data_IF_843253091185
#
_entry.id   IF_843253091185
#
_cell.length_a   1.000
_cell.length_b   1.000
_cell.length_c   1.000
_cell.angle_alpha   90.00
_cell.angle_beta   90.00
_cell.angle_gamma   90.00
#
_symmetry.space_group_name_H-M   'P 1'
#
loop_
_entity.id
_entity.type
_entity.pdbx_description
1 polymer ?
#
# COMPACT_ATOMS: atom_id res chain seq x y z
N UNK A 1 -71.85 20.54 17.11
CA UNK A 1 -70.33 20.52 17.62
C UNK A 1 -69.47 19.61 16.51
N UNK A 2 -68.77 20.65 15.52
CA UNK A 2 -68.01 20.53 14.90
C UNK A 2 -66.24 20.82 15.10
N UNK A 3 -65.65 19.52 15.07
CA UNK A 3 -64.28 20.17 15.34
C UNK A 3 -63.72 19.92 13.89
N UNK A 4 -62.79 21.59 13.93
CA UNK A 4 -62.05 21.77 12.58
C UNK A 4 -60.70 20.85 12.96
N UNK A 5 -59.79 20.15 12.31
CA UNK A 5 -58.95 19.23 12.93
C UNK A 5 -57.76 20.25 11.80
N UNK A 6 -57.15 21.04 12.30
CA UNK A 6 -56.52 22.06 11.40
C UNK A 6 -54.79 21.34 11.26
N UNK A 7 -54.65 20.21 10.40
CA UNK A 7 -53.21 19.91 10.30
C UNK A 7 -52.25 20.86 9.90
N UNK A 8 -51.29 21.82 10.28
CA UNK A 8 -50.57 21.88 9.54
C UNK A 8 -49.80 21.88 8.52
N UNK A 9 -49.27 21.67 7.85
CA UNK A 9 -48.25 21.10 7.38
C UNK A 9 -46.28 21.70 7.31
N UNK A 10 -45.93 20.50 8.45
CA UNK A 10 -44.94 21.09 9.09
C UNK A 10 -43.72 20.95 7.88
N UNK A 11 -43.44 21.92 7.13
CA UNK A 11 -41.99 21.67 6.07
C UNK A 11 -41.03 21.31 6.69
N UNK A 12 -40.61 20.00 6.45
CA UNK A 12 -39.04 20.03 6.92
C UNK A 12 -38.40 20.45 6.19
N UNK A 13 -37.25 21.31 6.59
CA UNK A 13 -35.97 21.84 5.59
C UNK A 13 -35.19 21.46 5.94
N UNK A 14 -34.49 20.67 4.50
CA UNK A 14 -33.19 19.65 4.62
C UNK A 14 -31.96 21.12 4.62
N UNK A 15 -31.20 20.56 5.60
CA UNK A 15 -29.97 21.44 4.86
C UNK A 15 -28.60 20.49 5.48
N UNK A 16 -27.45 21.13 4.83
CA UNK A 16 -25.93 20.25 4.71
C UNK A 16 -25.61 20.76 5.55
N UNK A 17 -25.05 19.82 6.84
CA UNK A 17 -23.81 20.44 8.07
C UNK A 17 -22.41 19.84 7.80
N UNK A 18 -21.93 20.99 7.21
CA UNK A 18 -20.40 20.03 7.23
C UNK A 18 -19.61 20.68 8.29
N UNK A 19 -18.92 19.88 8.90
CA UNK A 19 -17.75 19.86 9.76
C UNK A 19 -16.03 20.18 8.87
N UNK A 20 -15.52 21.54 9.38
CA UNK A 20 -13.72 21.11 9.21
C UNK A 20 -13.01 20.45 10.24
N UNK A 21 -12.68 19.43 9.71
CA UNK A 21 -11.97 18.91 10.47
C UNK A 21 -10.56 19.46 10.73
N UNK A 22 -9.74 20.27 10.19
CA UNK A 22 -8.48 20.90 9.92
C UNK A 22 -8.50 21.88 11.59
N UNK A 23 -8.80 22.04 12.09
CA UNK A 23 -8.60 23.45 12.89
C UNK A 23 -9.22 22.93 14.93
N UNK A 24 -8.55 24.12 15.94
CA UNK A 24 -9.12 23.44 17.07
C UNK A 24 -9.97 23.99 17.73
N UNK A 25 -10.87 25.40 17.11
CA UNK A 25 -12.27 25.48 17.23
C UNK A 25 -12.53 25.37 16.24
N UNK A 26 -14.20 24.37 16.66
CA UNK A 26 -15.34 24.70 15.66
C UNK A 26 -15.67 25.68 15.24
N UNK A 27 -15.42 26.43 13.79
CA UNK A 27 -16.37 27.15 12.91
C UNK A 27 -17.26 26.25 11.97
N UNK A 28 -18.55 26.83 12.52
CA UNK A 28 -20.04 26.42 11.93
C UNK A 28 -20.28 27.15 10.45
N UNK A 29 -20.09 26.62 9.12
CA UNK A 29 -20.48 27.49 8.10
C UNK A 29 -22.03 26.71 7.94
N UNK A 30 -22.69 27.43 7.98
CA UNK A 30 -24.50 26.72 7.32
C UNK A 30 -24.79 26.83 6.10
N UNK A 31 -24.36 26.35 5.13
CA UNK A 31 -25.13 26.84 3.37
C UNK A 31 -26.42 26.30 2.88
N UNK A 32 -27.12 27.18 2.33
CA UNK A 32 -28.33 27.51 1.93
C UNK A 32 -28.41 26.57 0.58
N UNK A 33 -28.92 25.70 0.28
CA UNK A 33 -28.92 24.84 -1.00
C UNK A 33 -30.03 25.28 -2.31
N UNK A 34 -30.41 26.79 -1.45
CA UNK A 34 -31.67 27.04 -2.37
C UNK A 34 -30.78 28.50 -3.20
N UNK A 35 -29.90 28.47 -2.58
CA UNK A 35 -29.10 29.94 -3.30
C UNK A 35 -27.59 29.59 -3.76
N UNK A 36 -27.26 27.87 -4.40
CA UNK A 36 -26.11 27.98 -4.90
C UNK A 36 -26.20 28.64 -6.08
N UNK A 37 -25.41 29.45 -6.75
CA UNK A 37 -25.05 30.32 -8.15
C UNK A 37 -24.79 28.81 -9.09
N UNK A 38 -25.56 29.11 -10.04
CA UNK A 38 -24.88 28.07 -10.98
C UNK A 38 -23.35 28.25 -11.39
N UNK A 39 -22.38 27.30 -11.01
CA UNK A 39 -20.89 27.31 -11.53
C UNK A 39 -21.07 27.32 -13.11
N UNK A 40 -20.75 28.27 -13.63
CA UNK A 40 -20.24 28.17 -14.73
C UNK A 40 -18.71 27.85 -15.26
N UNK A 41 -19.59 26.27 -15.19
CA UNK A 41 -18.71 25.30 -15.69
C UNK A 41 -18.19 25.32 -17.03
N UNK A 42 -17.04 25.52 -17.27
CA UNK A 42 -16.53 25.79 -19.10
C UNK A 42 -17.17 24.53 -19.69
N UNK A 43 -17.53 24.22 -20.61
CA UNK A 43 -17.80 23.13 -20.98
C UNK A 43 -16.99 22.63 -22.29
N UNK A 44 -15.77 22.34 -21.25
CA UNK A 44 -14.36 21.63 -21.26
C UNK A 44 -14.89 20.08 -21.68
N UNK A 45 -15.53 19.51 -23.25
CA UNK A 45 -15.75 18.28 -23.34
C UNK A 45 -14.07 17.41 -22.98
N UNK A 46 -14.29 16.71 -22.13
CA UNK A 46 -12.85 16.27 -21.96
C UNK A 46 -12.32 14.47 -23.46
N UNK A 47 -11.34 15.06 -23.45
CA UNK A 47 -11.00 14.03 -24.36
C UNK A 47 -10.63 12.41 -24.04
N UNK A 48 -11.31 11.48 -23.94
CA UNK A 48 -10.53 10.52 -23.65
C UNK A 48 -10.09 10.03 -24.42
N UNK A 49 -8.69 8.79 -23.80
CA UNK A 49 -8.01 8.21 -24.21
C UNK A 49 -7.41 6.70 -23.87
N UNK A 50 -7.95 5.72 -24.02
CA UNK A 50 -7.62 4.49 -23.34
C UNK A 50 -5.57 4.56 -23.75
N UNK A 51 -5.47 4.48 -22.67
CA UNK A 51 -3.67 3.93 -22.46
C UNK A 51 -3.86 3.12 -21.02
N UNK A 52 -2.49 2.10 -21.80
CA UNK A 52 -2.00 1.08 -20.37
C UNK A 52 -1.41 1.59 -19.54
N UNK A 53 -1.66 1.20 -18.42
CA UNK A 53 -0.68 1.94 -17.00
C UNK A 53 -0.57 0.71 -16.12
N UNK A 54 0.63 0.91 -15.13
CA UNK A 54 0.71 0.48 -13.95
C UNK A 54 0.37 1.32 -12.83
N UNK A 55 -0.75 0.77 -11.82
CA UNK A 55 -1.07 1.65 -10.77
C UNK A 55 0.27 1.06 -9.58
N UNK A 56 1.09 2.14 -9.30
CA UNK A 56 2.03 1.81 -8.19
C UNK A 56 1.44 2.26 -7.06
N UNK A 57 1.85 1.90 -5.97
CA UNK A 57 2.26 2.01 -4.43
C UNK A 57 3.40 2.15 -3.50
N UNK A 58 3.88 3.17 -3.31
CA UNK A 58 5.35 3.40 -2.47
C UNK A 58 5.42 2.98 -0.80
N UNK A 59 5.70 1.71 -1.27
CA UNK A 59 5.78 0.49 0.13
C UNK A 59 6.52 1.39 0.95
N UNK A 60 6.57 1.20 2.72
CA UNK A 60 7.49 1.58 3.81
C UNK A 60 7.99 0.85 4.42
N UNK A 61 7.63 -0.83 3.61
CA UNK A 61 8.01 -2.05 3.77
C UNK A 61 8.40 -3.16 2.53
N UNK A 62 9.21 -4.16 3.01
CA UNK A 62 9.39 -4.79 2.38
C UNK A 62 9.57 -6.32 2.69
N UNK A 63 9.32 -7.17 1.94
CA UNK A 63 9.54 -8.50 2.57
C UNK A 63 11.24 -9.84 2.14
N UNK A 64 11.33 -10.23 3.02
CA UNK A 64 12.85 -11.05 2.98
C UNK A 64 12.51 -11.95 3.83
N UNK A 65 13.05 -12.89 2.75
CA UNK A 65 13.35 -14.82 3.32
C UNK A 65 14.20 -14.95 4.50
N UNK A 66 14.14 -15.44 5.52
CA UNK A 66 14.63 -15.87 6.33
C UNK A 66 15.09 -17.26 6.58
N UNK A 67 16.12 -17.55 6.99
CA UNK A 67 16.45 -19.05 7.72
C UNK A 67 17.04 -18.98 9.21
N UNK A 68 16.35 -19.31 9.96
CA UNK A 68 16.79 -20.60 11.35
C UNK A 68 17.06 -21.64 11.27
N UNK A 69 18.41 -21.23 12.27
CA UNK A 69 19.03 -22.82 12.47
C UNK A 69 18.93 -22.41 14.04
N UNK A 70 18.40 -23.67 15.25
CA UNK A 70 18.52 -23.72 16.18
C UNK A 70 19.43 -24.74 16.75
N UNK A 71 20.67 -24.91 17.45
CA UNK A 71 21.24 -26.11 18.27
C UNK A 71 20.31 -26.14 19.55
N UNK A 72 19.67 -27.65 19.07
CA UNK A 72 19.44 -27.83 20.73
C UNK A 72 19.88 -28.88 21.11
N UNK A 73 20.72 -28.57 22.71
CA UNK A 73 21.23 -29.45 23.15
C UNK A 73 20.72 -31.07 23.39
N UNK A 74 21.79 -31.61 23.58
CA UNK A 74 21.36 -33.10 23.80
C UNK A 74 20.82 -33.29 25.05
N UNK A 75 20.35 -32.82 25.92
CA UNK A 75 20.40 -32.19 27.15
C UNK A 75 18.95 -32.15 27.19
N UNK A 76 18.20 -31.53 26.32
CA UNK A 76 16.94 -30.72 26.05
C UNK A 76 15.72 -32.51 27.09
N UNK A 77 15.07 -32.10 27.68
CA UNK A 77 14.45 -33.47 28.21
C UNK A 77 12.99 -33.50 27.21
N UNK A 78 12.78 -33.04 25.94
CA UNK A 78 12.14 -33.43 24.96
C UNK A 78 12.44 -34.51 23.92
N UNK A 79 13.73 -34.16 23.69
CA UNK A 79 14.56 -35.05 22.76
C UNK A 79 15.30 -36.12 23.64
N UNK A 80 15.71 -35.87 25.29
CA UNK A 80 16.17 -37.32 25.88
C UNK A 80 14.70 -38.58 25.88
N UNK A 81 13.74 -37.71 25.69
CA UNK A 81 12.46 -38.54 25.68
C UNK A 81 12.33 -39.19 24.30
N UNK A 82 12.30 -38.76 23.23
CA UNK A 82 12.26 -39.21 22.19
C UNK A 82 13.71 -40.25 21.72
N UNK A 83 15.09 -39.52 22.01
CA UNK A 83 16.41 -40.85 22.03
C UNK A 83 15.70 -41.69 23.01
N UNK A 84 15.71 -42.00 24.20
CA UNK A 84 15.17 -43.23 24.99
C UNK A 84 14.46 -43.90 24.01
N UNK A 85 13.11 -43.63 23.42
CA UNK A 85 12.46 -44.62 22.70
C UNK A 85 12.77 -45.14 21.34
N UNK A 86 13.94 -44.33 20.52
CA UNK A 86 14.36 -45.03 19.79
C UNK A 86 15.91 -45.79 19.58
N UNK A 87 16.41 -45.31 20.75
CA UNK A 87 17.63 -46.17 20.96
C UNK A 87 19.18 -45.90 20.02
N UNK A 88 18.73 -44.26 19.25
CA UNK A 88 20.17 -44.17 19.07
C UNK A 88 20.76 -43.32 19.81
N UNK A 89 22.43 -43.52 19.73
CA UNK A 89 23.44 -42.28 20.23
C UNK A 89 23.89 -41.01 19.31
N UNK A 90 24.28 -40.18 20.40
CA UNK A 90 24.13 -38.86 19.80
C UNK A 90 25.12 -37.97 18.83
N UNK A 91 24.40 -37.34 18.02
CA UNK A 91 24.78 -35.91 17.33
C UNK A 91 24.05 -34.78 17.04
N UNK A 92 24.36 -33.87 17.90
CA UNK A 92 23.57 -32.67 18.02
C UNK A 92 23.22 -31.98 16.21
N UNK A 93 22.42 -32.44 16.01
CA UNK A 93 21.68 -32.03 14.64
C UNK A 93 21.45 -30.97 14.68
N UNK A 94 21.67 -30.04 13.66
CA UNK A 94 21.28 -28.86 14.04
C UNK A 94 19.87 -28.45 13.29
N UNK A 95 18.82 -28.50 14.18
CA UNK A 95 17.44 -28.46 13.89
C UNK A 95 16.93 -26.71 12.87
N UNK A 96 17.71 -27.01 11.31
CA UNK A 96 17.27 -26.13 10.65
C UNK A 96 15.86 -26.12 10.34
N UNK A 97 14.99 -24.75 10.87
CA UNK A 97 13.17 -24.52 10.28
C UNK A 97 13.65 -24.10 8.82
N UNK A 98 12.53 -24.38 8.37
CA UNK A 98 11.70 -24.20 7.51
C UNK A 98 11.95 -22.27 7.63
N UNK A 99 12.55 -22.25 6.13
CA UNK A 99 12.65 -20.27 5.75
C UNK A 99 10.62 -20.06 5.73
N UNK A 100 10.83 -19.13 6.71
CA UNK A 100 9.99 -18.11 6.65
C UNK A 100 9.98 -16.47 5.74
N UNK A 101 9.12 -15.69 5.51
CA UNK A 101 9.22 -14.14 5.26
C UNK A 101 8.92 -13.40 6.50
N UNK A 102 9.86 -12.85 6.18
CA UNK A 102 9.61 -11.59 7.32
C UNK A 102 9.21 -10.14 6.75
N UNK A 103 8.65 -9.36 7.22
CA UNK A 103 8.57 -7.80 6.77
C UNK A 103 9.84 -6.81 7.74
N UNK A 104 10.40 -6.02 6.71
CA UNK A 104 11.70 -5.21 6.93
C UNK A 104 10.88 -3.63 6.78
N UNK A 105 10.96 -3.04 8.06
CA UNK A 105 11.20 -1.75 7.27
C UNK A 105 12.36 -0.76 6.44
N UNK A 106 12.16 0.34 5.23
CA UNK A 106 12.77 0.41 4.41
C UNK A 106 13.47 1.71 4.87
N UNK A 107 12.79 2.20 6.27
CA UNK A 107 13.32 3.66 6.93
C UNK A 107 14.32 3.34 7.54
N UNK A 108 14.71 2.27 7.82
CA UNK A 108 15.66 1.60 9.52
C UNK A 108 16.57 0.31 8.83
N UNK A 109 17.30 0.65 8.99
CA UNK A 109 18.32 -0.54 8.64
C UNK A 109 18.23 -2.16 9.32
N UNK A 110 17.09 -2.36 9.57
CA UNK A 110 16.55 -3.15 10.64
C UNK A 110 15.43 -4.40 10.10
N UNK A 111 15.38 -5.47 10.81
CA UNK A 111 14.77 -7.14 9.96
C UNK A 111 14.36 -6.88 11.75
N UNK A 112 12.97 -7.24 11.76
CA UNK A 112 11.97 -7.79 12.84
C UNK A 112 12.13 -9.50 12.33
N UNK A 113 12.42 -10.43 13.32
CA UNK A 113 12.56 -12.03 13.37
C UNK A 113 11.37 -11.93 13.59
N UNK A 114 10.58 -13.29 13.51
CA UNK A 114 9.62 -14.38 13.92
C UNK A 114 9.79 -14.09 15.72
N UNK A 115 10.75 -14.32 16.26
CA UNK A 115 11.74 -14.09 17.35
C UNK A 115 10.92 -13.12 18.33
N UNK A 116 10.18 -11.92 17.30
CA UNK A 116 9.98 -10.27 18.21
C UNK A 116 11.74 -9.55 18.29
N UNK A 117 12.92 -10.43 17.65
CA UNK A 117 14.05 -9.89 18.25
C UNK A 117 14.62 -8.70 16.51
N UNK A 118 14.92 -7.65 17.05
CA UNK A 118 15.11 -6.91 16.35
C UNK A 118 16.94 -6.78 15.61
N UNK A 119 16.77 -7.09 14.57
CA UNK A 119 18.49 -7.42 14.28
C UNK A 119 18.97 -5.91 13.11
N UNK A 120 20.45 -5.85 13.05
CA UNK A 120 20.76 -4.94 12.17
C UNK A 120 20.71 -5.95 10.67
N UNK A 121 19.89 -5.54 9.62
CA UNK A 121 20.15 -6.34 7.97
C UNK A 121 20.94 -6.22 7.44
N UNK A 122 21.88 -5.43 7.58
CA UNK A 122 23.32 -5.83 6.43
C UNK A 122 24.30 -6.30 7.17
N UNK A 123 23.84 -6.69 8.96
CA UNK A 123 25.11 -8.00 9.49
C UNK A 123 24.77 -8.80 8.51
N UNK A 124 23.33 -9.66 7.68
CA UNK A 124 22.69 -10.78 7.01
C UNK A 124 22.62 -11.99 8.26
N UNK A 125 22.80 -11.72 9.63
CA UNK A 125 23.05 -12.68 10.39
C UNK A 125 22.80 -11.96 12.34
N UNK A 126 22.25 -12.83 12.80
CA UNK A 126 21.68 -12.22 14.12
C UNK A 126 20.99 -13.64 15.06
N UNK A 127 21.86 -13.33 16.13
CA UNK A 127 21.01 -14.19 17.44
C UNK A 127 19.58 -13.65 17.89
N UNK A 128 18.63 -14.56 17.79
CA UNK A 128 17.38 -14.18 18.97
C UNK A 128 17.11 -14.22 20.02
N UNK A 129 16.71 -14.14 20.82
CA UNK A 129 16.26 -13.78 22.55
C UNK A 129 16.36 -15.09 22.85
N UNK A 130 16.16 -16.28 21.98
CA UNK A 130 15.99 -17.54 22.68
C UNK A 130 17.31 -18.64 22.07
N UNK A 131 18.35 -17.99 21.68
CA UNK A 131 19.87 -18.25 21.19
C UNK A 131 19.66 -19.35 19.96
N UNK A 132 18.54 -18.85 19.47
CA UNK A 132 18.63 -19.74 17.73
C UNK A 132 19.33 -18.34 16.95
N UNK A 133 20.27 -18.88 15.82
CA UNK A 133 20.84 -18.32 15.04
C UNK A 133 19.96 -17.72 13.42
N UNK A 134 19.75 -16.56 13.16
CA UNK A 134 18.89 -15.87 11.88
C UNK A 134 19.77 -16.03 11.04
N UNK A 135 19.28 -16.13 9.62
CA UNK A 135 20.08 -15.45 8.40
C UNK A 135 19.36 -15.07 7.71
N UNK A 136 19.88 -14.01 6.45
CA UNK A 136 19.12 -13.70 5.48
C UNK A 136 19.90 -12.93 4.42
N UNK A 137 19.51 -13.17 3.20
CA UNK A 137 20.71 -12.71 2.14
C UNK A 137 19.61 -10.91 2.33
N UNK A 138 21.36 -10.18 1.63
CA UNK A 138 21.26 -8.98 1.70
C UNK A 138 20.14 -8.37 0.64
N UNK A 139 19.39 -7.48 1.35
CA UNK A 139 18.52 -7.00 -0.59
C UNK A 139 19.55 -6.69 -1.85
N UNK A 140 19.10 -7.43 -3.09
CA UNK A 140 19.46 -6.57 -4.42
C UNK A 140 19.19 -5.34 -4.48
N UNK A 141 20.56 -4.07 -3.52
CA UNK A 141 19.94 -3.19 -4.23
C UNK A 141 20.19 -2.51 -5.67
N UNK A 142 18.88 -2.50 -6.19
CA UNK A 142 18.35 -2.72 -7.75
C UNK A 142 18.92 -0.83 -7.58
N UNK A 143 19.47 -0.55 -8.70
CA UNK A 143 19.86 0.75 -9.12
C UNK A 143 18.31 1.65 -9.19
N UNK A 144 16.92 1.45 -9.47
CA UNK A 144 15.87 2.28 -9.32
C UNK A 144 15.30 1.41 -8.15
N UNK A 145 15.54 0.65 -7.11
CA UNK A 145 14.88 0.68 -5.73
C UNK A 145 13.22 0.03 -5.78
N UNK A 146 12.96 -0.92 -7.23
CA UNK A 146 11.89 -1.62 -7.40
C UNK A 146 10.87 -2.02 -6.44
N UNK A 147 11.89 -2.74 -5.68
CA UNK A 147 11.32 -3.15 -4.43
C UNK A 147 10.45 -2.51 -3.57
N UNK A 148 10.91 -1.09 -3.12
CA UNK A 148 9.85 -0.22 -2.57
C UNK A 148 8.24 0.24 -3.77
N UNK A 149 8.12 -0.20 -3.92
CA UNK A 149 6.97 -0.32 -5.48
C UNK A 149 6.34 -1.49 -5.87
N UNK A 150 4.98 -1.38 -5.29
CA UNK A 150 3.81 -2.62 -5.24
C UNK A 150 3.10 -2.12 -6.31
N UNK A 151 2.59 -2.78 -7.43
CA UNK A 151 2.06 -3.03 -8.54
C UNK A 151 0.57 -3.71 -8.22
N UNK A 152 -0.17 -2.43 -7.97
CA UNK A 152 -1.62 -2.51 -7.71
C UNK A 152 -2.55 -3.21 -8.68
N UNK A 153 -2.26 -2.84 -9.95
CA UNK A 153 -3.19 -2.79 -11.30
C UNK A 153 -2.27 -2.92 -12.35
N UNK A 154 -2.18 -3.68 -13.28
CA UNK A 154 -1.64 -3.25 -14.80
C UNK A 154 -2.53 -3.69 -15.86
N UNK A 155 -3.65 -2.79 -16.34
CA UNK A 155 -4.34 -3.36 -17.11
C UNK A 155 -4.38 -1.84 -18.09
N UNK A 156 -5.45 -2.06 -19.24
CA UNK A 156 -5.81 -0.54 -19.95
C UNK A 156 -6.77 0.71 -19.08
N UNK A 157 -6.22 1.77 -18.99
CA UNK A 157 -7.43 2.84 -18.42
C UNK A 157 -7.76 3.89 -19.07
N UNK A 158 -8.62 4.65 -18.55
CA UNK A 158 -9.16 5.68 -19.23
C UNK A 158 -8.57 6.87 -18.92
N UNK A 159 -7.36 7.49 -20.06
CA UNK A 159 -6.69 9.03 -19.23
C UNK A 159 -7.63 9.92 -19.87
N UNK A 160 -8.54 11.03 -18.81
CA UNK A 160 -9.52 11.87 -19.21
C UNK A 160 -8.75 13.26 -19.05
N UNK A 161 -8.11 13.96 -20.37
CA UNK A 161 -7.60 15.33 -20.28
C UNK A 161 -8.78 16.30 -21.02
N UNK A 162 -8.20 17.80 -20.62
CA UNK A 162 -9.17 18.98 -21.45
C UNK A 162 -8.31 18.89 -22.72
N UNK A 163 -9.70 19.42 -23.56
CA UNK A 163 -9.23 19.71 -25.04
C UNK A 163 -8.30 20.73 -25.16
N UNK A 164 -8.22 21.69 -23.98
CA UNK A 164 -6.69 22.75 -24.13
C UNK A 164 -6.03 22.25 -23.08
N UNK A 165 -4.54 21.80 -23.22
CA UNK A 165 -3.91 20.78 -22.69
C UNK A 165 -3.40 22.22 -21.15
N UNK A 166 -4.05 24.06 -21.38
CA UNK A 166 -3.24 24.10 -20.15
C UNK A 166 -4.20 24.67 -19.58
N UNK A 167 -5.64 24.33 -19.71
CA UNK A 167 -6.80 24.41 -18.36
C UNK A 167 -7.29 23.18 -17.75
N UNK A 168 -6.91 22.86 -17.90
CA UNK A 168 -8.29 21.57 -17.23
C UNK A 168 -6.57 20.34 -16.17
N UNK A 169 -7.58 19.52 -15.67
CA UNK A 169 -6.56 18.78 -14.62
C UNK A 169 -6.68 16.93 -15.88
N UNK A 170 -5.48 16.45 -15.70
CA UNK A 170 -5.61 15.04 -16.26
C UNK A 170 -5.92 14.08 -15.32
N UNK A 171 -7.19 13.10 -15.26
CA UNK A 171 -7.76 12.38 -14.41
C UNK A 171 -7.49 10.76 -14.86
N UNK A 172 -7.16 10.22 -14.57
CA UNK A 172 -7.33 8.29 -14.76
C UNK A 172 -8.52 7.77 -14.27
N UNK A 173 -9.14 7.39 -14.74
CA UNK A 173 -9.94 6.28 -14.76
C UNK A 173 -10.08 5.08 -14.52
N UNK A 174 -9.51 4.24 -13.52
CA UNK A 174 -9.05 2.94 -13.26
C UNK A 174 -10.20 1.89 -12.87
N UNK A 175 -10.29 0.91 -13.61
CA UNK A 175 -11.83 0.31 -13.17
C UNK A 175 -10.94 -1.12 -12.72
N UNK A 176 -11.48 -2.00 -11.73
CA UNK A 176 -11.04 -3.27 -11.51
C UNK A 176 -11.77 -4.07 -10.55
N UNK A 177 -12.41 -4.93 -11.40
CA UNK A 177 -13.36 -5.93 -10.90
C UNK A 177 -14.81 -4.88 -10.70
N UNK A 178 -14.91 -4.52 -9.18
CA UNK A 178 -16.36 -3.59 -9.46
C UNK A 178 -15.83 -2.23 -8.33
N UNK A 179 -14.75 -1.99 -8.35
CA UNK A 179 -14.26 -0.70 -8.03
C UNK A 179 -13.60 0.09 -8.99
N UNK A 180 -13.88 1.19 -9.15
CA UNK A 180 -13.48 2.24 -10.09
C UNK A 180 -12.99 3.95 -8.72
N UNK A 181 -11.70 3.78 -9.25
CA UNK A 181 -11.17 4.89 -8.96
C UNK A 181 -10.80 6.04 -10.02
N UNK A 182 -10.31 7.19 -9.62
CA UNK A 182 -10.19 8.31 -10.48
C UNK A 182 -9.06 9.61 -9.63
N UNK A 183 -7.56 8.64 -9.82
CA UNK A 183 -6.64 9.67 -9.65
C UNK A 183 -6.20 10.87 -10.52
N UNK A 184 -6.31 11.85 -9.90
CA UNK A 184 -5.55 12.97 -10.43
C UNK A 184 -4.56 13.34 -10.52
N UNK A 185 -3.93 13.79 -11.50
CA UNK A 185 -2.33 14.10 -12.10
C UNK A 185 -2.01 15.56 -11.11
N UNK A 186 -0.71 15.16 -10.78
CA UNK A 186 -0.16 16.44 -10.05
C UNK A 186 1.16 17.14 -10.48
N UNK A 187 2.16 16.01 -10.39
CA UNK A 187 3.24 16.56 -11.39
C UNK A 187 3.77 14.51 -11.90
N UNK A 188 5.19 15.69 -12.19
CA UNK A 188 5.63 13.79 -12.71
C UNK A 188 7.00 13.53 -11.93
N UNK A 189 7.46 12.73 -11.92
CA UNK A 189 8.69 12.04 -11.08
C UNK A 189 9.51 10.88 -12.31
N UNK A 190 11.09 11.32 -12.16
CA UNK A 190 11.83 10.48 -13.06
C UNK A 190 12.53 9.48 -12.04
N UNK A 191 11.76 8.17 -12.35
CA UNK A 191 12.87 7.34 -11.88
C UNK A 191 13.14 6.10 -12.58
N UNK A 192 14.82 6.57 -12.60
CA UNK A 192 15.94 5.72 -13.47
C UNK A 192 15.17 6.37 -15.18
N UNK A 193 14.69 5.45 -15.87
CA UNK A 193 14.66 5.44 -16.93
C UNK A 193 12.64 5.47 -17.13
N UNK A 194 12.28 5.60 -16.52
CA UNK A 194 10.46 5.72 -16.24
C UNK A 194 10.05 6.55 -15.88
N UNK A 195 8.94 7.00 -16.24
CA UNK A 195 8.37 8.70 -15.88
C UNK A 195 7.19 8.10 -15.36
N UNK A 196 6.99 8.45 -14.06
CA UNK A 196 5.85 8.03 -13.22
C UNK A 196 5.42 9.54 -12.52
N UNK A 197 4.02 9.65 -12.63
CA UNK A 197 2.69 10.29 -12.97
C UNK A 197 2.41 10.15 -11.10
N UNK A 198 2.70 11.23 -10.61
CA UNK A 198 2.44 11.56 -8.99
C UNK A 198 0.93 12.02 -8.71
N UNK A 199 0.08 11.18 -8.34
CA UNK A 199 -1.27 11.74 -7.97
C UNK A 199 -2.08 12.65 -6.41
N UNK A 200 -2.73 12.61 -6.13
CA UNK A 200 -2.81 13.07 -5.00
C UNK A 200 -2.68 12.85 -4.00
N UNK A 201 -2.72 11.36 -4.09
CA UNK A 201 -2.64 10.49 -3.17
C UNK A 201 -0.91 10.41 -2.89
N UNK A 202 -0.22 10.35 -1.49
CA UNK A 202 1.31 10.93 -1.62
C UNK A 202 1.88 9.60 -2.00
N UNK A 203 1.13 8.06 -2.22
CA UNK A 203 1.70 6.94 -1.77
C UNK A 203 1.25 6.18 -3.47
N UNK A 204 0.47 7.08 -4.03
CA UNK A 204 -0.37 6.25 -5.39
C UNK A 204 0.71 7.28 -6.41
N UNK A 205 1.31 6.51 -7.39
CA UNK A 205 2.09 6.82 -8.53
C UNK A 205 0.90 5.73 -9.29
N UNK A 206 1.22 7.03 -10.86
CA UNK A 206 0.80 6.13 -12.30
C UNK A 206 2.14 5.62 -13.17
N UNK A 207 2.15 4.64 -13.95
CA UNK A 207 3.24 4.46 -14.87
C UNK A 207 2.25 4.36 -16.43
N UNK A 208 2.19 5.49 -17.01
CA UNK A 208 2.01 5.00 -18.47
C UNK A 208 2.96 4.28 -19.41
N UNK A 209 2.79 3.01 -19.94
CA UNK A 209 3.54 2.39 -20.53
C UNK A 209 2.71 1.46 -21.33
N UNK A 210 3.68 0.36 -22.15
CA UNK A 210 2.99 -0.53 -23.09
C UNK A 210 2.96 -1.79 -22.20
N UNK A 211 2.26 -3.17 -22.53
CA UNK A 211 2.33 -4.47 -22.11
C UNK A 211 3.45 -4.96 -22.05
N UNK A 212 4.35 -4.64 -22.99
CA UNK A 212 5.76 -4.91 -22.93
C UNK A 212 6.72 -4.74 -22.15
N UNK A 213 6.94 -3.95 -21.85
CA UNK A 213 7.48 -2.85 -20.89
C UNK A 213 6.77 -2.14 -19.31
N UNK A 214 6.38 -3.31 -18.46
CA UNK A 214 6.07 -3.15 -17.44
C UNK A 214 6.82 -2.84 -16.52
N UNK A 215 6.74 -1.96 -15.10
CA UNK A 215 7.93 -2.15 -14.33
C UNK A 215 7.71 -3.62 -13.23
N UNK A 216 8.93 -3.46 -13.42
CA UNK A 216 9.20 -4.94 -12.17
C UNK A 216 8.48 -5.13 -11.48
N UNK A 217 7.60 -6.11 -10.85
CA UNK A 217 7.28 -6.72 -9.65
C UNK A 217 7.78 -7.76 -8.90
N UNK A 218 8.87 -7.29 -7.92
CA UNK A 218 9.97 -8.17 -7.54
C UNK A 218 8.82 -9.08 -6.43
N UNK A 219 7.80 -8.65 -5.93
CA UNK A 219 7.27 -9.50 -5.00
C UNK A 219 6.10 -11.20 -5.33
N UNK A 220 5.97 -11.15 -6.92
CA UNK A 220 5.16 -12.12 -7.54
C UNK A 220 5.99 -12.95 -8.46
N UNK A 221 7.24 -12.84 -8.01
CA UNK A 221 8.48 -14.13 -8.52
C UNK A 221 9.03 -15.26 -7.58
#
# INVERSE_FOLDING_TARGET
>A
MSIIVLISLLKVTSALKGYDCTGISLNISTFSLSDVADCETPDLQPVNNTVFIQLLQASDYNMMKVLQCRTVPVWDPDIMIALATLGTTTSSQPQRRLPYATIMPLSNNQILLKSETTCILNEEHCINANGSESYWFAIPTDSCNFSEYDVLYEEPAVKLTSAVPTEGPTLFVVTSRDVTFTPTRTSDFALCKYTLVCTEHPKLLIMETLPDRTFPNPRHQ
#
